data_IF_507979290693
#
_entry.id   IF_507979290693
#
_cell.length_a   1.000
_cell.length_b   1.000
_cell.length_c   1.000
_cell.angle_alpha   90.00
_cell.angle_beta   90.00
_cell.angle_gamma   90.00
#
_symmetry.space_group_name_H-M   'P 1'
#
loop_
_entity.id
_entity.type
_entity.pdbx_description
1 polymer ?
#
# COMPACT_ATOMS: atom_id res chain seq x y z
N UNK A 1 -15.37 13.73 -3.39
CA UNK A 1 -14.24 13.05 -3.44
C UNK A 1 -13.75 11.50 -2.37
N UNK A 2 -14.74 10.72 -2.19
CA UNK A 2 -14.66 9.79 -1.04
C UNK A 2 -13.54 8.77 -1.51
N UNK A 3 -13.05 8.55 -0.71
CA UNK A 3 -11.62 7.62 -0.60
C UNK A 3 -12.00 5.91 -0.55
N UNK A 4 -11.49 5.47 -1.64
CA UNK A 4 -12.18 4.19 -2.22
C UNK A 4 -11.12 2.38 -2.19
N UNK A 5 -11.06 2.42 -0.66
CA UNK A 5 -9.79 1.81 0.12
C UNK A 5 -9.64 0.59 0.38
N UNK A 6 -11.57 -0.11 -0.17
CA UNK A 6 -11.56 -1.86 -0.07
C UNK A 6 -10.88 -2.22 -1.18
N UNK A 7 -10.50 -3.37 -0.24
CA UNK A 7 -9.76 -4.28 -1.68
C UNK A 7 -8.16 -3.91 -1.77
N UNK A 8 -7.73 -3.01 -1.07
CA UNK A 8 -6.44 -2.36 -1.08
C UNK A 8 -5.67 -3.50 -0.22
N UNK A 9 -5.58 -4.29 0.40
CA UNK A 9 -5.39 -5.14 0.94
C UNK A 9 -4.63 -6.56 -0.57
N UNK A 10 -5.55 -6.79 -1.24
CA UNK A 10 -5.82 -7.63 -2.70
C UNK A 10 -4.60 -6.83 -3.41
N UNK A 11 -4.23 -5.83 -4.08
CA UNK A 11 -3.34 -5.12 -4.49
C UNK A 11 -1.74 -5.30 -3.59
N UNK A 12 -2.04 -5.26 -2.37
CA UNK A 12 -0.63 -5.65 -1.84
C UNK A 12 -0.21 -7.54 -2.04
N UNK A 13 -1.11 -7.74 -1.57
CA UNK A 13 -1.11 -9.73 -1.93
C UNK A 13 -0.71 -10.06 -2.97
N UNK A 14 -0.99 -9.35 -4.51
CA UNK A 14 -0.85 -9.53 -5.85
C UNK A 14 0.73 -9.09 -6.06
N UNK A 15 0.87 -7.75 -5.63
CA UNK A 15 2.48 -7.25 -5.50
C UNK A 15 3.67 -8.13 -4.79
N UNK A 16 3.08 -8.10 -3.22
CA UNK A 16 3.76 -9.29 -2.92
C UNK A 16 4.63 -10.31 -3.30
N UNK A 17 3.07 -11.03 -3.94
CA UNK A 17 3.36 -12.92 -4.66
C UNK A 17 4.63 -12.33 -5.70
N UNK A 18 4.10 -11.44 -6.61
CA UNK A 18 5.33 -10.95 -7.84
C UNK A 18 6.93 -10.31 -7.38
N UNK A 19 6.93 -9.75 -6.29
CA UNK A 19 8.28 -10.10 -5.51
C UNK A 19 8.62 -11.21 -5.31
N UNK A 20 8.66 -12.35 -5.29
CA UNK A 20 8.64 -13.22 -4.45
C UNK A 20 8.22 -14.13 -3.26
N UNK A 21 6.99 -13.19 -2.79
CA UNK A 21 6.65 -13.38 -0.89
C UNK A 21 5.76 -14.70 -1.12
N UNK A 22 5.45 -15.85 -0.49
CA UNK A 22 4.96 -17.21 -0.26
C UNK A 22 3.60 -16.29 0.48
N UNK A 23 2.89 -17.40 0.59
CA UNK A 23 1.53 -16.67 1.08
C UNK A 23 1.25 -16.57 2.31
N UNK A 24 2.31 -17.51 3.14
CA UNK A 24 2.75 -17.50 4.64
C UNK A 24 3.36 -16.28 4.96
N UNK A 25 4.48 -15.57 4.43
CA UNK A 25 4.82 -14.24 4.42
C UNK A 25 3.92 -13.63 4.25
N UNK A 26 3.08 -12.92 3.06
CA UNK A 26 1.79 -12.46 3.23
C UNK A 26 1.09 -12.01 4.52
N UNK A 27 0.67 -13.09 4.41
CA UNK A 27 -0.23 -13.46 5.62
C UNK A 27 0.75 -13.08 6.73
N UNK A 28 1.73 -13.33 7.40
CA UNK A 28 2.36 -12.44 8.22
C UNK A 28 2.27 -10.71 7.91
N UNK A 29 2.09 -10.07 7.05
CA UNK A 29 2.20 -8.78 6.60
C UNK A 29 1.11 -8.14 6.62
N UNK A 30 -0.20 -8.72 5.69
CA UNK A 30 -1.45 -8.44 6.11
C UNK A 30 -1.85 -8.22 7.45
N UNK A 31 -2.53 -7.52 7.80
CA UNK A 31 -3.82 -8.06 9.30
C UNK A 31 -4.71 -8.24 8.75
N UNK A 32 -5.23 -8.93 9.71
CA UNK A 32 -6.68 -9.28 9.50
C UNK A 32 -7.91 -7.98 9.38
N UNK A 33 -9.28 -8.45 9.08
CA UNK A 33 -10.22 -7.25 8.75
C UNK A 33 -10.13 -6.26 9.93
N UNK A 34 -10.21 -6.68 11.31
CA UNK A 34 -10.30 -5.85 12.37
C UNK A 34 -9.34 -4.54 12.45
N UNK A 35 -8.13 -5.05 11.76
CA UNK A 35 -7.36 -4.39 11.54
C UNK A 35 -6.50 -3.90 10.66
N UNK A 36 -6.73 -3.95 9.47
CA UNK A 36 -6.59 -3.32 8.06
C UNK A 36 -6.92 -2.08 8.00
N UNK A 37 -7.70 -1.16 9.02
CA UNK A 37 -7.09 0.50 9.09
C UNK A 37 -6.00 0.71 9.75
N UNK A 38 -5.87 0.20 10.56
CA UNK A 38 -3.70 0.05 11.60
C UNK A 38 -3.10 -0.09 10.55
N UNK A 39 -3.32 -1.27 9.62
CA UNK A 39 -2.35 -1.67 8.93
C UNK A 39 -2.38 -0.77 7.73
N UNK A 40 -3.20 -0.34 7.34
CA UNK A 40 -2.99 0.69 6.23
C UNK A 40 -2.60 2.33 6.55
N UNK A 41 -2.38 2.31 7.99
CA UNK A 41 -2.04 3.52 8.30
C UNK A 41 -0.17 3.29 8.61
N UNK A 42 0.05 2.15 8.34
CA UNK A 42 1.56 1.78 8.54
C UNK A 42 1.57 1.49 10.16
N UNK A 43 0.97 1.35 10.99
CA UNK A 43 1.17 1.35 12.42
C UNK A 43 1.14 -0.33 12.80
N UNK A 44 0.45 -1.58 12.09
CA UNK A 44 1.25 -3.10 12.87
C UNK A 44 1.26 -3.77 11.39
N UNK A 45 1.77 -4.79 11.30
CA UNK A 45 1.43 -6.20 10.73
C UNK A 45 0.95 -7.24 11.17
N UNK A 46 0.12 -7.97 10.47
CA UNK A 46 -0.07 -9.35 10.36
C UNK A 46 -1.16 -9.91 11.60
N UNK A 47 -1.57 -8.54 12.55
CA UNK A 47 -2.11 -8.95 13.47
C UNK A 47 -3.61 -9.44 13.18
N UNK A 48 -4.19 -10.43 13.71
CA UNK A 48 -5.51 -10.68 13.30
C UNK A 48 -5.94 -11.34 12.32
N UNK A 49 -4.43 -11.79 11.84
CA UNK A 49 -5.23 -12.56 10.42
C UNK A 49 -4.51 -14.15 10.84
N UNK A 50 -4.42 -15.11 9.75
CA UNK A 50 -4.14 -14.46 8.13
C UNK A 50 -5.84 -14.76 7.69
N UNK A 51 -6.04 -13.80 6.78
CA UNK A 51 -7.19 -13.75 5.46
C UNK A 51 -7.26 -15.06 5.18
N UNK A 52 -8.68 -15.46 4.07
CA UNK A 52 -8.60 -17.00 3.97
C UNK A 52 -8.73 -15.95 2.59
N UNK A 53 -8.33 -16.96 1.53
CA UNK A 53 -8.27 -16.95 -0.07
C UNK A 53 -9.04 -16.20 -0.36
N UNK A 54 -10.86 -16.50 0.03
CA UNK A 54 -12.32 -16.11 -0.09
C UNK A 54 -12.08 -14.53 0.37
N UNK A 55 -11.58 -14.08 1.28
CA UNK A 55 -11.94 -13.01 1.61
C UNK A 55 -11.16 -12.25 0.80
N UNK A 56 -10.31 -12.00 -0.38
CA UNK A 56 -9.62 -11.95 -0.96
C UNK A 56 -9.97 -11.18 -2.37
N UNK A 57 -10.74 -12.57 -2.85
CA UNK A 57 -11.64 -12.61 -3.99
C UNK A 57 -13.08 -11.84 -3.76
N UNK A 58 -13.62 -11.93 -2.44
CA UNK A 58 -14.76 -10.87 -2.02
C UNK A 58 -13.99 -9.72 -2.17
N UNK A 59 -13.50 -9.02 -1.67
CA UNK A 59 -13.00 -7.99 -1.31
C UNK A 59 -13.11 -7.28 -2.80
N UNK A 60 -11.71 -7.82 -3.42
CA UNK A 60 -12.03 -7.10 -4.76
C UNK A 60 -13.21 -7.55 -5.74
N UNK A 61 -14.68 -8.52 -5.42
CA UNK A 61 -15.48 -8.08 -5.83
C UNK A 61 -16.41 -7.20 -5.30
N UNK A 62 -16.25 -6.79 -3.94
CA UNK A 62 -16.89 -5.82 -3.73
C UNK A 62 -16.32 -4.30 -3.78
N UNK A 63 -15.43 -4.26 -4.04
CA UNK A 63 -14.57 -2.87 -4.24
C UNK A 63 -14.83 -2.52 -6.06
N UNK A 64 -15.09 -3.73 -6.90
CA UNK A 64 -15.73 -3.47 -7.88
C UNK A 64 -16.76 -2.96 -8.47
N UNK A 65 -18.03 -3.51 -7.36
CA UNK A 65 -19.73 -2.89 -7.09
C UNK A 65 -19.41 -1.55 -6.73
N UNK A 66 -18.59 -1.30 -5.82
CA UNK A 66 -18.39 -0.03 -4.96
C UNK A 66 -18.12 1.16 -6.41
N UNK A 67 -16.95 0.99 -6.98
CA UNK A 67 -16.44 1.90 -7.76
C UNK A 67 -17.61 1.69 -9.35
N UNK A 68 -18.80 0.94 -9.46
CA UNK A 68 -19.39 0.99 -10.34
C UNK A 68 -20.56 2.03 -9.92
N UNK A 69 -20.71 1.74 -8.68
CA UNK A 69 -22.22 2.75 -8.01
C UNK A 69 -21.24 4.30 -8.04
N UNK A 70 -20.03 4.23 -7.76
CA UNK A 70 -19.51 5.77 -7.29
C UNK A 70 -19.95 6.58 -8.49
N UNK A 71 -19.75 5.36 -9.92
CA UNK A 71 -19.52 6.22 -11.50
C UNK A 71 -20.92 6.58 -11.73
N UNK A 72 -22.04 5.69 -10.94
CA UNK A 72 -23.17 5.69 -11.75
C UNK A 72 -23.97 7.27 -11.02
N UNK A 73 -23.11 7.58 -9.88
CA UNK A 73 -23.35 8.82 -9.48
C UNK A 73 -22.74 9.71 -9.39
N UNK A 74 -21.88 9.70 -10.28
CA UNK A 74 -21.00 10.95 -10.74
C UNK A 74 -20.11 11.17 -9.53
N UNK A 75 -19.70 10.29 -8.91
CA UNK A 75 -18.56 10.39 -7.90
C UNK A 75 -17.58 9.69 -7.95
N UNK A 76 -16.18 10.57 -7.94
CA UNK A 76 -15.00 10.28 -8.84
C UNK A 76 -14.12 9.34 -7.52
N UNK A 77 -13.75 8.18 -7.50
CA UNK A 77 -13.08 7.51 -6.67
C UNK A 77 -11.76 8.19 -6.37
N UNK A 78 -11.39 7.93 -4.99
CA UNK A 78 -9.49 8.53 -4.88
C UNK A 78 -9.56 7.12 -4.09
N UNK A 79 -8.61 6.57 -4.77
CA UNK A 79 -7.26 5.43 -4.46
C UNK A 79 -6.49 5.99 -3.36
N UNK A 80 -6.19 4.44 -2.15
CA UNK A 80 -4.58 5.14 -1.93
C UNK A 80 -3.62 5.02 -2.74
N UNK A 81 -2.78 5.73 -2.47
CA UNK A 81 -1.54 5.72 -3.43
C UNK A 81 -0.46 4.61 -2.66
N UNK A 82 0.39 4.55 -3.32
CA UNK A 82 1.93 3.61 -2.95
C UNK A 82 3.03 4.69 -2.38
N UNK A 83 3.58 5.11 -0.78
CA UNK A 83 4.15 5.92 -0.09
C UNK A 83 5.49 5.36 0.29
N UNK A 84 5.57 4.27 0.31
CA UNK A 84 6.80 3.61 0.91
C UNK A 84 6.83 2.50 1.79
N UNK A 85 5.57 2.17 2.27
CA UNK A 85 4.91 0.72 2.93
C UNK A 85 6.04 -0.22 2.29
N UNK A 86 7.03 -0.82 2.84
CA UNK A 86 6.95 -2.66 2.71
C UNK A 86 7.06 -3.55 3.96
N UNK A 87 6.89 -4.90 3.82
CA UNK A 87 6.88 -5.90 4.77
C UNK A 87 8.46 -4.92 5.99
N UNK A 88 8.03 -5.65 7.08
CA UNK A 88 9.56 -5.21 8.10
C UNK A 88 10.45 -6.17 7.59
N UNK A 89 10.46 -7.18 6.85
CA UNK A 89 11.41 -7.92 6.72
C UNK A 89 11.84 -8.11 5.08
N UNK A 90 11.45 -6.85 4.51
CA UNK A 90 11.96 -6.54 3.08
C UNK A 90 13.31 -6.32 2.50
N UNK A 91 14.37 -5.72 3.61
CA UNK A 91 15.75 -5.92 3.60
C UNK A 91 16.19 -6.84 3.51
N UNK A 92 15.84 -8.06 4.26
CA UNK A 92 16.25 -9.56 4.44
C UNK A 92 15.34 -10.10 2.95
N UNK A 93 14.98 -10.06 2.32
CA UNK A 93 14.04 -10.68 1.56
C UNK A 93 14.13 -10.10 0.10
N UNK A 94 14.61 -8.71 0.33
CA UNK A 94 14.44 -8.02 -1.24
C UNK A 94 15.43 -6.93 -1.14
N UNK A 95 16.65 -7.21 -0.37
CA UNK A 95 17.85 -6.26 -0.34
C UNK A 95 17.54 -5.16 -0.68
N UNK A 96 16.51 -4.25 0.08
CA UNK A 96 16.18 -3.30 0.15
C UNK A 96 16.91 -2.05 1.65
N UNK A 97 17.38 -0.94 1.45
CA UNK A 97 17.55 -0.07 2.55
C UNK A 97 16.22 0.25 2.85
N UNK A 98 15.98 -0.14 4.17
CA UNK A 98 15.21 0.25 5.23
C UNK A 98 15.39 1.38 6.03
N UNK A 99 13.91 1.91 6.51
CA UNK A 99 13.84 2.76 7.69
C UNK A 99 12.67 2.09 8.57
N UNK A 100 13.44 1.70 9.61
CA UNK A 100 12.11 0.63 10.57
C UNK A 100 11.98 1.43 11.60
N UNK A 101 10.74 1.57 12.48
CA UNK A 101 10.15 2.27 12.94
C UNK A 101 10.73 1.46 14.51
N UNK A 102 9.92 1.88 15.93
CA UNK A 102 9.75 1.73 16.89
C UNK A 102 8.65 0.81 16.78
N UNK A 103 8.56 -0.50 17.85
CA UNK A 103 6.82 -1.05 18.41
C UNK A 103 6.00 -0.01 18.36
N UNK A 104 4.67 0.17 17.49
CA UNK A 104 3.61 0.84 17.26
C UNK A 104 2.89 0.13 18.79
N UNK A 105 2.68 0.35 19.69
CA UNK A 105 1.97 0.01 21.56
C UNK A 105 2.41 -1.73 21.28
N UNK A 106 3.08 -1.94 21.21
CA UNK A 106 3.94 -3.47 20.73
C UNK A 106 3.85 -4.16 19.86
N UNK A 107 3.07 -3.60 18.62
CA UNK A 107 3.49 -4.10 17.57
C UNK A 107 4.39 -3.76 16.65
N UNK A 108 4.65 -4.95 15.71
CA UNK A 108 5.83 -4.93 14.87
C UNK A 108 4.96 -4.05 13.72
N UNK A 109 5.73 -2.64 13.45
CA UNK A 109 5.38 -1.59 12.34
C UNK A 109 5.43 -2.11 10.84
N UNK A 110 5.12 -2.22 9.96
CA UNK A 110 5.79 -2.26 8.55
C UNK A 110 6.96 -0.74 8.36
N UNK A 111 7.72 -1.55 7.36
CA UNK A 111 8.84 -0.97 7.52
C UNK A 111 8.57 0.44 6.05
N UNK A 112 9.83 0.86 6.19
CA UNK A 112 9.51 2.22 4.72
C UNK A 112 10.67 1.88 4.26
N UNK A 113 10.34 2.04 3.12
CA UNK A 113 11.37 2.17 1.57
C UNK A 113 11.33 3.57 1.56
N UNK A 114 12.25 4.70 1.55
CA UNK A 114 12.61 6.26 1.24
C UNK A 114 11.69 6.38 0.01
N UNK A 115 11.20 6.93 -0.57
CA UNK A 115 10.88 7.54 -1.79
C UNK A 115 11.97 8.37 -2.45
N UNK A 116 13.48 8.29 -1.83
CA UNK A 116 14.27 8.62 -2.48
C UNK A 116 15.15 7.35 -2.96
N UNK A 117 14.84 6.48 -2.29
CA UNK A 117 15.53 5.40 -2.87
C UNK A 117 15.53 4.43 -4.67
N UNK A 118 16.62 4.29 -5.22
CA UNK A 118 16.44 3.75 -6.59
C UNK A 118 15.22 2.66 -6.76
N UNK A 119 15.17 1.97 -5.56
CA UNK A 119 13.84 0.82 -5.67
C UNK A 119 12.97 0.90 -5.67
N UNK A 120 12.39 2.36 -5.27
CA UNK A 120 11.11 3.23 -5.10
C UNK A 120 10.21 2.91 -6.00
N UNK A 121 10.61 3.78 -6.93
CA UNK A 121 10.31 3.53 -7.93
C UNK A 121 9.78 2.37 -9.01
N UNK A 122 10.61 1.25 -8.89
CA UNK A 122 10.25 -0.02 -9.22
C UNK A 122 9.02 -0.57 -8.38
N UNK A 123 8.81 -0.45 -7.09
CA UNK A 123 8.13 -1.41 -6.35
C UNK A 123 6.56 -0.47 -6.45
N UNK A 124 6.64 1.20 -6.54
CA UNK A 124 5.49 1.82 -6.93
C UNK A 124 4.75 1.50 -8.29
N UNK A 125 5.84 1.60 -9.37
CA UNK A 125 4.92 0.12 -10.47
C UNK A 125 4.53 -0.11 -10.41
N UNK A 126 5.02 -1.53 -9.60
CA UNK A 126 4.40 -2.34 -9.40
C UNK A 126 3.33 -2.54 -8.67
N UNK A 127 2.80 -1.67 -7.37
CA UNK A 127 1.95 -1.69 -6.98
C UNK A 127 0.76 -0.35 -7.83
N UNK A 128 0.81 0.19 -8.37
CA UNK A 128 0.04 0.80 -9.67
C UNK A 128 -0.53 -0.14 -10.58
N UNK A 129 0.62 -0.74 -11.21
CA UNK A 129 0.04 -1.98 -12.15
C UNK A 129 -0.83 -2.68 -11.22
N UNK A 130 -0.81 -3.37 -10.39
CA UNK A 130 -1.93 -4.48 -9.98
C UNK A 130 -3.13 -3.75 -9.37
N UNK A 131 -2.90 -2.18 -9.21
CA UNK A 131 -4.56 -1.45 -8.73
C UNK A 131 -5.47 -1.36 -9.78
N UNK A 132 -4.22 -0.71 -10.80
CA UNK A 132 -5.09 -0.67 -12.05
C UNK A 132 -5.93 -2.20 -12.74
N UNK A 133 -5.03 -2.90 -12.57
CA UNK A 133 -5.71 -4.07 -13.24
C UNK A 133 -6.32 -4.83 -13.08
N UNK A 134 -6.58 -4.49 -11.02
CA UNK A 134 -7.91 -4.95 -10.28
C UNK A 134 -8.86 -4.57 -10.57
N UNK A 135 -8.68 -2.68 -10.41
CA UNK A 135 -9.72 -1.74 -10.24
C UNK A 135 -10.02 -0.47 -11.65
N UNK A 136 -8.96 -0.82 -12.51
CA UNK A 136 -9.54 0.03 -13.36
C UNK A 136 -8.63 1.54 -12.84
N UNK A 137 -8.21 2.58 -13.57
CA UNK A 137 -7.62 4.04 -13.50
C UNK A 137 -8.27 4.72 -13.12
N UNK A 138 -7.89 5.13 -11.81
CA UNK A 138 -8.84 6.62 -11.48
C UNK A 138 -7.84 7.77 -11.35
N UNK A 139 -8.55 9.38 -11.61
CA UNK A 139 -7.62 10.21 -11.38
C UNK A 139 -7.23 10.54 -10.28
N UNK A 140 -7.58 10.30 -9.26
CA UNK A 140 -7.26 10.84 -7.48
C UNK A 140 -6.81 9.72 -7.10
N UNK A 141 -5.46 10.30 -6.08
CA UNK A 141 -5.14 9.07 -4.93
C UNK A 141 -4.71 10.54 -3.89
N UNK A 142 -4.67 9.28 -2.84
CA UNK A 142 -4.79 9.38 -1.41
C UNK A 142 -3.84 8.66 -0.67
N UNK A 143 -2.55 9.35 0.02
CA UNK A 143 -1.53 8.75 0.60
C UNK A 143 -1.33 9.71 1.87
N UNK A 144 -0.56 9.28 2.92
CA UNK A 144 0.41 9.84 4.02
C UNK A 144 1.10 9.14 4.35
N UNK A 145 2.53 9.50 3.54
CA UNK A 145 3.79 8.72 3.06
C UNK A 145 4.35 9.03 4.81
N UNK A 146 4.21 9.71 5.47
CA UNK A 146 4.89 9.78 6.75
C UNK A 146 4.04 9.85 8.20
N UNK A 147 3.03 8.67 7.71
CA UNK A 147 1.72 8.78 8.92
C UNK A 147 3.28 8.29 10.17
N UNK A 148 2.68 8.95 11.35
CA UNK A 148 3.45 8.77 12.67
C UNK A 148 4.74 8.01 12.22
N UNK A 149 5.70 9.31 11.80
CA UNK A 149 6.92 8.08 11.53
C UNK A 149 7.54 9.50 12.22
N UNK A 150 8.48 8.22 12.95
CA UNK A 150 9.05 9.07 13.75
C UNK A 150 10.33 9.60 13.71
N UNK A 151 11.11 9.22 12.33
CA UNK A 151 12.54 9.56 11.81
C UNK A 151 11.98 10.48 10.77
N UNK A 152 11.22 11.30 10.85
CA UNK A 152 10.74 12.09 9.63
C UNK A 152 11.71 13.45 9.49
N UNK A 153 12.50 13.65 10.78
CA UNK A 153 13.20 14.77 10.48
C UNK A 153 14.29 14.67 9.76
N UNK A 154 15.02 13.26 9.41
CA UNK A 154 15.85 12.74 8.66
C UNK A 154 15.69 13.13 7.24
N UNK A 155 14.13 13.17 6.45
CA UNK A 155 13.68 12.79 5.41
C UNK A 155 13.92 14.30 4.92
N UNK A 156 14.51 14.06 3.43
CA UNK A 156 14.26 15.15 2.29
C UNK A 156 12.78 15.63 1.93
N UNK A 157 12.00 16.02 2.51
CA UNK A 157 10.34 15.78 1.96
C UNK A 157 10.15 16.81 0.45
N UNK A 158 11.34 17.17 0.13
CA UNK A 158 11.25 18.14 -1.06
C UNK A 158 11.03 16.94 -2.36
N UNK A 159 11.97 16.17 -2.43
CA UNK A 159 12.71 15.33 -2.78
C UNK A 159 12.07 13.63 -2.76
N UNK A 160 11.63 13.47 -1.69
CA UNK A 160 10.60 12.63 -1.51
C UNK A 160 9.06 12.46 -2.17
N UNK A 161 8.67 14.13 -1.83
CA UNK A 161 7.30 14.76 -2.49
C UNK A 161 7.86 14.55 -4.35
N UNK A 162 8.89 14.69 -4.58
CA UNK A 162 8.99 14.90 -6.63
C UNK A 162 8.89 13.25 -6.67
N UNK A 163 9.84 12.47 -5.92
CA UNK A 163 9.83 10.83 -6.24
C UNK A 163 8.34 9.84 -6.28
N UNK A 164 7.78 10.35 -5.17
CA UNK A 164 6.33 9.85 -5.19
C UNK A 164 5.30 10.74 -5.95
N UNK A 165 5.45 12.03 -6.69
CA UNK A 165 4.77 12.45 -7.79
C UNK A 165 5.11 11.83 -8.99
N UNK A 166 6.38 11.77 -8.97
CA UNK A 166 6.93 10.75 -10.63
C UNK A 166 6.34 9.45 -11.02
N UNK A 167 6.12 8.92 -9.78
CA UNK A 167 5.71 7.78 -9.69
C UNK A 167 4.53 7.54 -9.93
N UNK A 168 3.52 8.12 -9.16
CA UNK A 168 1.98 8.17 -9.35
C UNK A 168 2.04 8.61 -10.93
N UNK A 169 2.47 10.05 -11.66
CA UNK A 169 2.39 10.64 -13.34
C UNK A 169 2.82 9.36 -14.19
N UNK A 170 3.84 8.22 -13.63
CA UNK A 170 3.88 7.25 -14.28
C UNK A 170 2.82 6.82 -15.06
N UNK A 171 1.73 6.41 -14.41
CA UNK A 171 0.41 5.72 -14.70
C UNK A 171 -0.25 6.58 -14.82
N UNK A 172 -0.73 7.73 -14.25
CA UNK A 172 -1.64 8.67 -14.40
C UNK A 172 -0.91 10.03 -14.56
N UNK A 173 -0.49 10.73 -16.18
CA UNK A 173 -0.14 11.93 -16.12
C UNK A 173 -0.87 12.99 -16.53
N UNK A 174 -2.23 13.17 -15.81
CA UNK A 174 -2.79 14.34 -15.90
C UNK A 174 -2.55 14.76 -14.67
#
# INVERSE_FOLDING_TARGET
LPLAAVGQECIWFNMLQKLGYSKDEINRFIAGPAFLAWWAMNNLEGWGGPNPDSWYVQQAALQKKILKRMREYGIKPVFPGYSGMVPHDADEKLGLNLTKSDLWNGFTRPAFLQPTDVRFAEIADLYYQEQEKLFGKVDYYSMDPFHEAENAASVDFDAAGKAIMAAMKKVNPK
#
